data_IF_346613370024
#
_entry.id   IF_346613370024
#
_cell.length_a   1.000
_cell.length_b   1.000
_cell.length_c   1.000
_cell.angle_alpha   90.00
_cell.angle_beta   90.00
_cell.angle_gamma   90.00
#
_symmetry.space_group_name_H-M   'P 1'
#
loop_
_entity.id
_entity.type
_entity.pdbx_description
1 polymer ?
#
# COMPACT_ATOMS: atom_id res chain seq x y z
N UNK A 1 60.46 7.90 -17.75
CA UNK A 1 59.59 7.19 -16.56
C UNK A 1 58.56 6.50 -16.84
N UNK A 2 58.13 5.83 -16.10
CA UNK A 2 57.90 4.25 -16.49
C UNK A 2 56.26 4.47 -16.69
N UNK A 3 55.35 3.78 -17.48
CA UNK A 3 54.97 2.59 -17.59
C UNK A 3 55.18 1.23 -16.85
N UNK A 4 54.70 0.71 -15.80
CA UNK A 4 54.48 -0.60 -15.36
C UNK A 4 53.60 -0.72 -13.96
N UNK A 5 52.52 -1.54 -13.99
CA UNK A 5 52.18 -2.03 -12.89
C UNK A 5 50.60 -2.39 -13.35
N UNK A 6 50.05 -3.67 -13.88
CA UNK A 6 49.08 -4.24 -13.06
C UNK A 6 48.93 -5.16 -14.78
N UNK A 7 50.35 -6.59 -14.05
CA UNK A 7 50.22 -7.83 -14.60
C UNK A 7 49.16 -8.83 -14.05
N UNK A 8 48.57 -9.42 -14.24
CA UNK A 8 48.48 -10.35 -14.36
C UNK A 8 48.11 -11.29 -13.38
N UNK A 9 47.18 -12.15 -13.20
CA UNK A 9 46.46 -13.36 -12.33
C UNK A 9 44.98 -13.36 -12.22
N UNK A 10 44.54 -14.72 -13.16
CA UNK A 10 44.70 -15.94 -13.88
C UNK A 10 43.23 -16.44 -14.03
N UNK A 11 43.94 -16.46 -15.20
CA UNK A 11 42.35 -17.13 -16.06
C UNK A 11 42.97 -17.90 -16.47
N UNK A 12 42.38 -19.24 -16.13
CA UNK A 12 42.33 -20.55 -16.74
C UNK A 12 41.48 -21.90 -15.67
N UNK A 13 40.94 -23.06 -16.68
CA UNK A 13 40.04 -23.95 -16.18
C UNK A 13 38.73 -24.13 -15.58
N UNK A 14 37.46 -23.90 -16.40
CA UNK A 14 36.37 -24.27 -16.99
C UNK A 14 36.68 -25.58 -17.82
N UNK A 15 36.55 -26.49 -17.14
CA UNK A 15 36.60 -28.15 -18.45
C UNK A 15 35.42 -28.30 -18.17
N UNK A 16 34.64 -28.75 -19.32
CA UNK A 16 33.64 -29.00 -19.77
C UNK A 16 33.59 -30.65 -19.47
N UNK A 17 32.67 -30.81 -18.37
CA UNK A 17 32.14 -32.06 -17.81
C UNK A 17 30.99 -32.01 -16.78
N UNK A 18 30.12 -31.87 -17.29
CA UNK A 18 28.43 -32.08 -16.29
C UNK A 18 27.26 -31.94 -17.09
N UNK A 19 27.43 -32.58 -18.43
CA UNK A 19 26.25 -32.48 -19.01
C UNK A 19 26.05 -34.03 -19.33
N UNK A 20 24.74 -34.80 -19.05
CA UNK A 20 24.46 -36.14 -18.94
C UNK A 20 25.00 -37.08 -18.16
N UNK A 21 24.12 -37.05 -17.05
CA UNK A 21 24.54 -38.57 -15.97
C UNK A 21 23.05 -38.74 -15.10
N UNK A 22 21.86 -38.86 -15.95
CA UNK A 22 20.63 -40.03 -14.92
C UNK A 22 20.37 -40.64 -15.92
N UNK A 23 20.33 -42.10 -15.97
CA UNK A 23 19.74 -43.23 -16.28
C UNK A 23 20.43 -43.94 -15.41
N UNK A 24 19.57 -45.13 -14.39
CA UNK A 24 19.10 -45.76 -13.92
C UNK A 24 20.13 -47.07 -13.09
N UNK A 25 19.24 -47.13 -11.85
CA UNK A 25 19.45 -48.69 -11.08
C UNK A 25 19.44 -48.54 -9.86
N UNK A 26 18.51 -48.51 -9.24
CA UNK A 26 17.81 -49.88 -8.52
C UNK A 26 17.54 -50.04 -7.57
N UNK A 27 16.70 -50.31 -6.68
CA UNK A 27 15.82 -51.05 -5.67
C UNK A 27 17.07 -51.07 -4.08
N UNK A 28 17.27 -50.68 -2.91
CA UNK A 28 16.27 -51.22 -1.90
C UNK A 28 16.92 -50.33 -0.44
N UNK A 29 16.50 -49.45 -0.13
CA UNK A 29 16.35 -48.62 1.01
C UNK A 29 14.83 -47.80 1.47
N UNK A 30 14.63 -48.53 1.98
CA UNK A 30 13.17 -47.57 2.99
C UNK A 30 13.06 -45.86 2.27
N UNK A 31 12.46 -45.56 1.48
CA UNK A 31 12.06 -44.17 1.29
C UNK A 31 11.17 -43.50 2.78
N UNK A 32 12.57 -43.24 3.66
CA UNK A 32 12.49 -42.31 4.71
C UNK A 32 11.46 -41.13 3.39
N UNK A 33 10.26 -41.50 4.44
CA UNK A 33 9.39 -40.01 4.32
C UNK A 33 10.00 -38.80 4.57
N UNK A 34 10.67 -38.13 3.52
CA UNK A 34 10.96 -36.57 4.30
C UNK A 34 9.66 -36.01 5.21
N UNK A 35 9.74 -36.26 6.07
CA UNK A 35 8.77 -35.48 7.16
C UNK A 35 8.73 -34.20 6.26
N UNK A 36 7.29 -34.17 6.35
CA UNK A 36 7.07 -32.65 5.40
C UNK A 36 7.52 -31.31 6.53
N UNK A 37 8.16 -30.52 5.92
CA UNK A 37 8.61 -29.17 6.81
C UNK A 37 7.57 -29.01 8.09
N UNK A 38 7.68 -28.71 9.26
CA UNK A 38 6.87 -28.27 9.97
C UNK A 38 5.60 -27.45 9.55
N UNK A 39 4.18 -27.44 9.32
CA UNK A 39 3.50 -26.64 9.33
C UNK A 39 3.73 -25.39 9.36
N UNK A 40 4.75 -24.63 8.50
CA UNK A 40 5.03 -23.41 8.71
C UNK A 40 4.15 -22.28 8.00
N UNK A 41 3.19 -21.54 8.49
CA UNK A 41 2.77 -20.45 8.36
C UNK A 41 3.25 -20.22 6.81
N UNK A 42 2.28 -20.48 5.78
CA UNK A 42 2.46 -20.25 5.01
C UNK A 42 2.46 -18.43 4.42
N UNK A 43 3.02 -18.22 2.97
CA UNK A 43 3.52 -16.41 3.25
C UNK A 43 1.70 -15.33 3.70
N UNK A 44 0.65 -16.43 3.18
CA UNK A 44 -0.49 -15.46 3.62
C UNK A 44 -1.01 -15.41 4.76
N UNK A 45 -0.37 -16.52 6.14
CA UNK A 45 -0.20 -16.27 7.55
C UNK A 45 0.18 -15.42 7.93
N UNK A 46 1.43 -15.56 7.31
CA UNK A 46 2.66 -14.33 7.22
C UNK A 46 1.92 -12.98 7.37
N UNK A 47 1.85 -12.72 6.16
CA UNK A 47 0.57 -11.41 5.77
C UNK A 47 -0.11 -11.42 6.68
N UNK A 48 -1.12 -12.03 6.98
CA UNK A 48 -2.08 -12.06 7.84
C UNK A 48 -1.53 -11.29 9.78
N UNK A 49 -0.84 -12.12 10.06
CA UNK A 49 -0.13 -11.33 11.44
C UNK A 49 0.41 -10.07 11.26
N UNK A 50 1.22 -10.00 9.86
CA UNK A 50 1.54 -8.70 9.48
C UNK A 50 0.59 -7.57 9.58
N UNK A 51 -0.75 -7.95 9.22
CA UNK A 51 -1.73 -6.88 8.89
C UNK A 51 -2.03 -7.18 10.88
N UNK A 52 -2.26 -7.74 11.69
CA UNK A 52 -2.35 -8.09 13.06
C UNK A 52 -1.70 -6.99 14.33
N UNK A 53 -0.14 -7.10 13.25
CA UNK A 53 0.87 -6.24 14.25
C UNK A 53 0.48 -4.63 13.92
N UNK A 54 0.36 -4.21 12.42
CA UNK A 54 0.19 -3.16 11.61
C UNK A 54 -0.85 -2.52 12.39
N UNK A 55 -2.89 -2.81 12.39
CA UNK A 55 -3.28 -2.73 13.36
C UNK A 55 -3.61 -2.68 14.75
N UNK A 56 -2.25 -3.73 15.74
CA UNK A 56 -1.55 -3.22 16.79
C UNK A 56 -1.07 -1.83 17.19
N UNK A 57 0.01 -1.23 15.78
CA UNK A 57 0.81 0.18 15.94
C UNK A 57 -0.59 0.90 15.92
N UNK A 58 -1.77 0.87 14.79
CA UNK A 58 -2.23 1.77 15.13
C UNK A 58 -2.99 2.83 16.19
N UNK A 59 -3.88 1.08 16.74
CA UNK A 59 -4.25 1.42 17.73
C UNK A 59 -3.33 2.10 18.87
N UNK A 60 -2.26 1.32 19.19
CA UNK A 60 -0.97 1.95 20.14
C UNK A 60 -0.77 3.74 19.67
N UNK A 61 -0.77 3.67 18.41
CA UNK A 61 -0.56 5.45 18.62
C UNK A 61 -1.68 6.02 18.69
N UNK A 62 -2.82 5.53 18.63
CA UNK A 62 -4.25 6.49 19.25
C UNK A 62 -4.01 6.17 20.72
N UNK A 63 -3.66 5.67 21.65
CA UNK A 63 -3.63 5.30 22.85
C UNK A 63 -2.65 6.30 23.12
N UNK A 64 -1.38 6.30 22.34
CA UNK A 64 -0.18 7.46 22.89
C UNK A 64 -0.83 9.00 22.69
N UNK A 65 -1.42 9.50 21.85
CA UNK A 65 -2.68 10.20 21.51
C UNK A 65 -3.16 11.31 23.07
N UNK A 66 -3.74 9.51 23.45
CA UNK A 66 -4.65 9.77 25.03
C UNK A 66 -3.92 9.67 25.86
N UNK A 67 -2.77 9.58 26.04
CA UNK A 67 -1.39 9.64 27.48
C UNK A 67 -1.53 8.57 27.30
N UNK A 68 -1.17 7.79 27.00
CA UNK A 68 -0.88 6.04 27.36
C UNK A 68 0.49 6.01 27.82
N UNK A 69 1.21 5.70 28.46
CA UNK A 69 2.33 5.79 28.91
C UNK A 69 2.95 4.26 28.56
N UNK A 70 2.77 3.47 28.34
CA UNK A 70 3.35 1.97 27.51
C UNK A 70 3.20 2.30 25.79
N UNK A 71 2.23 3.14 25.15
CA UNK A 71 1.92 2.76 24.33
C UNK A 71 3.31 3.07 23.20
N UNK A 72 3.96 3.88 23.38
CA UNK A 72 5.55 4.55 22.65
C UNK A 72 6.20 3.06 22.64
N UNK A 73 6.53 2.51 23.59
CA UNK A 73 7.15 0.88 23.74
C UNK A 73 6.20 0.06 22.65
N UNK A 74 5.38 0.10 22.89
CA UNK A 74 4.24 -1.26 22.10
C UNK A 74 4.66 -0.73 20.39
N UNK A 75 4.53 0.64 19.91
CA UNK A 75 4.82 1.27 18.97
C UNK A 75 6.42 0.81 18.34
N UNK A 76 7.00 0.44 19.10
CA UNK A 76 8.30 0.58 18.78
C UNK A 76 8.53 -1.17 18.56
N UNK A 77 7.89 -2.07 20.16
CA UNK A 77 7.68 -3.40 19.55
C UNK A 77 7.11 -3.90 18.17
N UNK A 78 6.19 -2.98 17.99
CA UNK A 78 5.55 -3.63 16.58
C UNK A 78 6.29 -3.61 15.09
N UNK A 79 6.54 -2.25 15.27
CA UNK A 79 7.74 -1.86 13.87
C UNK A 79 8.47 -2.58 13.91
N UNK A 80 9.58 -3.03 14.90
CA UNK A 80 10.49 -4.52 14.68
C UNK A 80 9.87 -5.57 14.29
N UNK A 81 8.43 -5.83 15.21
CA UNK A 81 7.82 -6.85 14.71
C UNK A 81 7.68 -7.57 12.82
N UNK A 82 6.97 -5.94 12.70
CA UNK A 82 6.98 -5.62 11.14
C UNK A 82 7.90 -6.45 10.68
N UNK A 83 8.95 -5.62 11.04
CA UNK A 83 10.50 -5.64 10.17
C UNK A 83 10.91 -7.25 10.15
N UNK A 84 10.87 -8.13 11.50
CA UNK A 84 11.16 -9.64 11.24
C UNK A 84 10.13 -10.37 10.45
N UNK A 85 9.01 -10.17 10.40
CA UNK A 85 8.37 -10.40 9.58
C UNK A 85 7.99 -10.27 7.72
N UNK A 86 8.73 -8.89 7.93
CA UNK A 86 9.08 -8.60 6.20
C UNK A 86 10.57 -9.98 6.01
N UNK A 87 11.48 -9.78 6.73
CA UNK A 87 12.67 -10.46 6.69
C UNK A 87 12.17 -11.97 6.27
N UNK A 88 11.38 -12.87 7.05
CA UNK A 88 10.83 -14.04 7.38
C UNK A 88 10.22 -14.01 5.84
N UNK A 89 9.69 -13.41 5.62
CA UNK A 89 8.59 -13.11 4.42
C UNK A 89 9.61 -13.50 2.62
N UNK A 90 10.89 -12.67 3.11
CA UNK A 90 11.79 -12.08 1.81
C UNK A 90 12.66 -13.78 1.56
N UNK A 91 12.70 -13.92 3.16
CA UNK A 91 13.51 -15.22 2.74
C UNK A 91 13.36 -17.14 1.91
N UNK A 92 11.56 -16.74 2.82
CA UNK A 92 10.81 -17.88 1.84
C UNK A 92 9.97 -17.56 0.33
N UNK A 93 10.24 -16.49 0.09
CA UNK A 93 8.85 -16.16 -1.29
C UNK A 93 9.77 -16.68 -2.36
N UNK A 94 10.99 -16.22 -2.84
CA UNK A 94 11.60 -17.28 -3.86
C UNK A 94 11.59 -19.06 -3.81
N UNK A 95 11.58 -19.43 -2.85
CA UNK A 95 11.32 -20.60 -3.05
C UNK A 95 9.44 -21.19 -3.03
N UNK A 96 8.90 -20.45 -2.20
CA UNK A 96 7.85 -20.61 -2.42
C UNK A 96 7.14 -19.99 -4.02
N UNK A 97 7.08 -19.41 -4.42
CA UNK A 97 7.46 -18.73 -5.86
C UNK A 97 7.76 -20.07 -6.93
N UNK A 98 8.48 -20.76 -6.71
CA UNK A 98 9.18 -21.70 -7.87
C UNK A 98 8.35 -22.89 -7.77
N UNK A 99 7.68 -23.37 -6.87
CA UNK A 99 6.88 -24.05 -6.47
C UNK A 99 5.33 -24.17 -6.83
N UNK A 100 5.02 -22.72 -6.90
CA UNK A 100 3.64 -22.48 -7.37
C UNK A 100 3.06 -23.07 -8.39
N UNK A 101 1.65 -22.89 -8.71
CA UNK A 101 1.07 -22.71 -9.75
C UNK A 101 0.75 -21.13 -10.29
N UNK A 102 0.79 -20.97 -11.20
CA UNK A 102 0.04 -19.41 -12.15
C UNK A 102 -0.92 -18.60 -11.18
N UNK A 103 -1.97 -19.63 -10.77
CA UNK A 103 -3.21 -18.80 -9.20
C UNK A 103 -2.04 -18.50 -8.13
N UNK A 104 -1.19 -19.25 -7.81
CA UNK A 104 -0.68 -19.37 -6.53
C UNK A 104 0.46 -18.31 -6.43
N UNK A 105 0.63 -17.96 -7.54
CA UNK A 105 1.95 -16.76 -7.76
C UNK A 105 1.15 -15.50 -8.07
N UNK A 106 0.10 -15.55 -8.24
CA UNK A 106 -0.96 -13.98 -8.24
C UNK A 106 -0.97 -13.98 -6.91
N UNK A 107 -1.15 -14.91 -5.92
CA UNK A 107 -1.44 -14.37 -4.49
C UNK A 107 -0.41 -14.25 -3.67
N UNK A 108 0.70 -15.07 -4.36
CA UNK A 108 1.69 -15.17 -3.10
C UNK A 108 2.66 -13.85 -3.95
N UNK A 109 2.49 -12.84 -5.03
CA UNK A 109 2.90 -11.71 -5.48
C UNK A 109 2.20 -10.72 -4.49
N UNK A 110 0.32 -10.91 -4.78
CA UNK A 110 0.03 -10.24 -3.86
C UNK A 110 0.33 -9.49 -2.71
N UNK A 111 0.19 -11.01 -1.44
CA UNK A 111 1.05 -10.72 -0.22
C UNK A 111 2.60 -10.04 -0.53
N UNK A 112 3.11 -10.05 -1.37
CA UNK A 112 4.90 -9.54 -1.35
C UNK A 112 4.06 -8.09 -0.78
N UNK A 113 4.05 -7.95 -2.31
CA UNK A 113 3.24 -6.17 -2.31
C UNK A 113 2.63 -5.93 -1.17
N UNK A 114 1.76 -6.44 -0.25
CA UNK A 114 1.30 -6.33 1.00
C UNK A 114 2.40 -6.10 2.01
N UNK A 115 3.62 -6.85 2.25
CA UNK A 115 4.17 -6.77 3.45
C UNK A 115 4.75 -5.62 3.30
N UNK A 116 5.24 -5.56 2.17
CA UNK A 116 5.98 -4.05 2.02
C UNK A 116 5.28 -2.78 2.32
N UNK A 117 3.90 -2.33 1.81
CA UNK A 117 2.96 -1.72 2.42
C UNK A 117 2.91 -2.00 4.14
N UNK A 118 2.82 -2.89 4.45
CA UNK A 118 2.57 -3.00 6.12
C UNK A 118 4.09 -2.70 6.62
N UNK A 119 5.09 -2.96 6.19
CA UNK A 119 6.20 -2.49 6.94
C UNK A 119 6.59 -0.48 6.42
N UNK A 120 6.02 -0.24 5.62
CA UNK A 120 6.10 1.39 5.47
C UNK A 120 5.03 1.63 6.46
N UNK A 121 3.59 1.03 6.75
CA UNK A 121 2.50 1.65 7.74
C UNK A 121 3.63 1.46 9.07
N UNK A 122 4.58 0.91 9.52
CA UNK A 122 4.93 0.63 10.82
C UNK A 122 6.07 1.53 10.93
N UNK A 123 6.56 2.12 9.73
CA UNK A 123 7.91 2.92 9.62
C UNK A 123 6.80 4.72 9.98
N UNK A 124 5.95 4.89 9.40
CA UNK A 124 5.14 5.69 9.67
C UNK A 124 4.58 6.16 11.10
N UNK A 125 4.26 5.13 11.40
CA UNK A 125 3.64 5.32 12.67
C UNK A 125 4.65 5.36 14.01
N UNK A 126 6.18 4.58 13.68
CA UNK A 126 6.83 5.44 14.50
C UNK A 126 7.45 6.34 14.20
N UNK A 127 7.32 7.02 13.02
CA UNK A 127 7.45 8.47 13.26
C UNK A 127 6.71 9.52 13.64
N UNK A 128 5.61 9.45 13.17
CA UNK A 128 4.70 9.54 13.97
C UNK A 128 4.34 9.28 15.73
N UNK A 129 5.15 8.92 16.74
CA UNK A 129 5.03 8.53 17.65
C UNK A 129 6.33 9.28 18.17
N UNK A 130 7.39 9.11 17.86
CA UNK A 130 8.54 10.07 17.78
C UNK A 130 8.58 11.51 17.94
N UNK A 131 7.26 12.02 16.67
CA UNK A 131 7.01 13.72 17.06
C UNK A 131 5.71 13.65 17.96
N UNK A 132 5.18 13.09 18.28
CA UNK A 132 3.86 13.02 19.33
C UNK A 132 4.67 13.06 20.78
N UNK A 133 5.49 12.43 20.85
CA UNK A 133 6.51 12.62 22.15
C UNK A 133 7.03 13.77 22.53
N UNK A 134 7.61 14.26 21.33
CA UNK A 134 8.46 15.40 21.42
C UNK A 134 7.23 16.58 21.86
N UNK A 135 6.60 16.43 21.37
CA UNK A 135 5.74 17.81 21.30
C UNK A 135 4.32 17.64 22.39
N UNK A 136 3.93 16.71 22.70
CA UNK A 136 3.47 15.75 23.83
C UNK A 136 2.33 16.90 24.68
N UNK A 137 2.79 17.56 25.29
CA UNK A 137 2.76 18.42 26.31
C UNK A 137 2.35 20.02 26.15
N UNK A 138 2.69 19.98 24.55
CA UNK A 138 2.21 21.64 24.03
C UNK A 138 0.98 21.07 22.63
N UNK A 139 1.01 19.51 22.83
CA UNK A 139 -0.60 19.63 21.85
C UNK A 139 -1.71 20.27 22.23
N UNK A 140 -2.37 20.77 21.73
CA UNK A 140 -4.05 21.38 22.60
C UNK A 140 -4.96 20.00 22.13
N UNK A 141 -5.89 20.33 22.89
CA UNK A 141 -6.93 19.18 23.24
C UNK A 141 -7.55 19.19 21.69
N UNK A 142 -7.59 19.82 20.44
CA UNK A 142 -8.35 19.45 19.59
C UNK A 142 -7.48 19.16 18.26
N UNK A 143 -6.07 19.59 18.48
CA UNK A 143 -4.87 18.12 17.93
C UNK A 143 -5.17 17.15 17.83
N UNK A 144 -4.96 17.03 19.47
CA UNK A 144 -5.11 15.26 19.93
C UNK A 144 -6.60 14.77 19.60
N UNK A 145 -7.80 15.41 19.14
CA UNK A 145 -8.76 14.83 18.65
C UNK A 145 -8.80 14.64 17.28
N UNK A 146 -8.31 15.35 16.43
CA UNK A 146 -8.60 15.58 15.09
C UNK A 146 -7.14 13.73 14.89
N UNK A 147 -5.78 14.53 15.56
CA UNK A 147 -5.08 13.21 15.13
C UNK A 147 -5.41 11.99 15.85
N UNK A 148 -6.74 11.69 16.73
CA UNK A 148 -7.19 10.85 17.24
C UNK A 148 -7.88 9.78 16.29
N UNK A 149 -9.05 10.81 15.44
CA UNK A 149 -9.79 10.15 14.76
C UNK A 149 -9.45 9.95 13.51
N UNK A 150 -8.14 10.12 12.92
CA UNK A 150 -7.65 9.97 11.57
C UNK A 150 -6.88 8.72 12.14
N UNK A 151 -6.41 8.49 13.26
CA UNK A 151 -6.09 7.17 13.69
C UNK A 151 -6.97 6.06 13.80
N UNK A 152 -8.24 6.87 14.57
CA UNK A 152 -9.22 5.29 14.35
C UNK A 152 -9.64 4.96 13.30
N UNK A 153 -9.78 5.87 12.33
CA UNK A 153 -10.04 5.69 10.78
C UNK A 153 -8.87 4.97 10.21
N UNK A 154 -7.91 5.19 10.15
CA UNK A 154 -6.34 3.75 9.66
C UNK A 154 -6.54 2.59 10.53
N UNK A 155 -7.06 2.87 11.55
CA UNK A 155 -6.71 1.18 12.59
C UNK A 155 -8.45 0.25 11.65
N UNK A 156 -9.29 1.10 11.56
CA UNK A 156 -10.29 0.53 10.78
C UNK A 156 -10.30 0.18 9.59
N UNK A 157 -9.67 0.82 8.84
CA UNK A 157 -9.02 0.56 6.94
C UNK A 157 -8.18 -0.44 7.24
N UNK A 158 -7.77 -0.95 8.07
CA UNK A 158 -6.43 -1.78 8.29
C UNK A 158 -6.88 -3.13 8.57
N UNK A 159 -7.98 -3.29 9.81
CA UNK A 159 -8.83 -4.51 10.30
C UNK A 159 -10.16 -4.53 9.12
N UNK A 160 -10.28 -3.58 8.25
CA UNK A 160 -11.12 -4.31 7.16
C UNK A 160 -10.41 -4.72 5.78
N UNK A 161 -9.54 -4.28 5.40
CA UNK A 161 -8.13 -4.82 4.40
C UNK A 161 -7.96 -6.53 4.80
N UNK A 162 -7.32 -6.74 6.25
CA UNK A 162 -7.33 -7.73 6.88
C UNK A 162 -8.74 -8.92 6.59
N UNK A 163 -9.72 -8.22 6.99
CA UNK A 163 -11.10 -9.14 6.67
C UNK A 163 -11.07 -9.74 5.20
N UNK A 164 -10.79 -8.67 4.38
CA UNK A 164 -11.53 -8.57 3.20
C UNK A 164 -9.64 -9.42 2.58
N UNK A 165 -8.95 -9.29 3.11
CA UNK A 165 -7.89 -10.10 2.30
C UNK A 165 -7.76 -11.82 2.82
N UNK A 166 -8.27 -11.89 3.91
CA UNK A 166 -8.20 -13.34 4.73
C UNK A 166 -9.57 -13.93 3.99
N UNK A 167 -10.77 -13.21 3.72
CA UNK A 167 -11.76 -13.62 3.06
C UNK A 167 -12.01 -13.64 1.94
N UNK A 168 -11.12 -12.71 1.00
CA UNK A 168 -11.55 -12.15 -0.50
C UNK A 168 -12.53 -12.07 -0.92
N UNK A 169 -13.02 -11.05 0.18
CA UNK A 169 -14.14 -10.06 -0.20
C UNK A 169 -13.87 -9.10 -0.57
N UNK A 170 -13.87 -8.97 -1.47
CA UNK A 170 -13.88 -7.32 -2.87
C UNK A 170 -14.91 -6.20 -2.49
N UNK A 171 -15.86 -6.56 -2.06
CA UNK A 171 -16.95 -5.61 -1.40
C UNK A 171 -16.24 -4.95 0.15
N UNK A 172 -15.96 -5.29 0.79
CA UNK A 172 -15.31 -5.18 1.88
C UNK A 172 -13.93 -4.18 1.18
N UNK A 173 -12.99 -4.29 0.58
CA UNK A 173 -11.73 -4.08 -0.24
C UNK A 173 -12.12 -2.42 -0.88
N UNK A 174 -13.09 -2.66 -1.52
CA UNK A 174 -14.05 -1.36 -2.04
C UNK A 174 -14.07 -0.64 -0.97
N UNK A 175 -14.85 -0.66 0.35
CA UNK A 175 -14.94 -0.02 1.05
C UNK A 175 -13.73 1.17 1.54
N UNK A 176 -12.85 -0.08 1.78
CA UNK A 176 -11.76 0.42 2.44
C UNK A 176 -10.90 1.86 1.65
N UNK A 177 -11.25 1.49 -0.16
CA UNK A 177 -10.43 2.78 -1.34
C UNK A 177 -11.71 3.81 -1.09
N UNK A 178 -12.87 3.98 -0.26
CA UNK A 178 -13.54 5.04 -0.03
C UNK A 178 -13.45 5.78 1.56
N UNK A 179 -13.02 5.23 2.23
CA UNK A 179 -12.57 5.40 3.78
C UNK A 179 -11.51 6.33 3.72
N UNK A 180 -10.80 5.88 2.55
CA UNK A 180 -9.24 6.54 2.60
C UNK A 180 -9.39 8.19 2.23
N UNK A 181 -10.46 8.28 1.79
CA UNK A 181 -10.63 10.13 1.48
C UNK A 181 -11.83 10.47 2.49
N UNK A 182 -11.78 10.30 3.48
CA UNK A 182 -11.65 10.85 5.06
C UNK A 182 -11.15 10.57 5.61
N UNK A 183 -9.82 10.23 5.27
CA UNK A 183 -8.58 10.13 6.32
C UNK A 183 -8.02 11.99 5.26
N UNK A 184 -7.75 11.55 3.93
CA UNK A 184 -7.57 12.75 3.40
C UNK A 184 -8.34 14.36 4.11
N UNK A 185 -9.56 14.05 3.82
CA UNK A 185 -10.39 15.11 4.37
C UNK A 185 -9.65 15.44 5.68
N UNK A 186 -9.92 14.72 6.69
CA UNK A 186 -9.43 15.44 8.05
C UNK A 186 -7.55 15.95 8.04
N UNK A 187 -6.98 15.07 7.69
CA UNK A 187 -5.39 15.85 7.04
C UNK A 187 -5.53 17.18 6.46
N UNK A 188 -6.60 17.21 5.41
CA UNK A 188 -6.66 18.21 4.93
C UNK A 188 -7.14 19.73 6.26
N UNK A 189 -8.14 19.53 7.04
CA UNK A 189 -8.42 20.04 7.79
C UNK A 189 -7.53 20.63 8.79
N UNK A 190 -6.83 19.28 9.50
CA UNK A 190 -5.19 19.72 10.40
C UNK A 190 -4.82 20.49 9.43
N UNK A 191 -4.12 20.41 8.47
CA UNK A 191 -3.18 21.32 7.45
C UNK A 191 -3.53 22.81 7.41
N UNK A 192 -4.94 22.67 6.58
CA UNK A 192 -5.72 24.21 7.11
C UNK A 192 -5.32 25.10 7.87
N UNK A 193 -5.94 24.67 9.09
CA UNK A 193 -6.07 25.24 10.02
C UNK A 193 -4.36 25.41 11.06
N UNK A 194 -3.38 24.81 10.50
CA UNK A 194 -2.11 25.15 10.89
C UNK A 194 -1.61 26.27 10.12
N UNK A 195 -2.09 26.24 9.03
CA UNK A 195 -1.58 27.24 7.52
C UNK A 195 -2.09 28.91 7.76
N UNK A 196 -3.43 28.80 8.78
CA UNK A 196 -4.25 30.20 8.50
C UNK A 196 -3.44 31.09 9.05
N UNK A 197 -3.19 32.04 8.72
CA UNK A 197 -2.26 33.29 9.11
C UNK A 197 -2.99 33.97 10.30
N UNK A 198 -4.19 34.08 10.36
CA UNK A 198 -5.05 34.40 11.45
C UNK A 198 -5.16 34.02 12.77
N UNK A 199 -4.88 32.44 13.29
CA UNK A 199 -5.21 31.67 14.09
C UNK A 199 -3.85 32.17 14.89
N UNK A 200 -3.62 31.91 16.03
CA UNK A 200 -2.69 32.32 17.04
C UNK A 200 -1.87 30.59 17.42
N UNK A 201 -2.11 30.23 16.44
CA UNK A 201 -1.87 28.77 16.10
C UNK A 201 -0.34 28.30 15.34
N UNK A 202 -0.24 29.46 14.83
CA UNK A 202 1.65 29.87 14.09
C UNK A 202 2.39 29.74 15.28
N UNK A 203 2.23 29.05 15.81
CA UNK A 203 3.46 28.47 16.61
C UNK A 203 4.34 26.84 16.35
N UNK A 204 5.86 27.32 17.16
CA UNK A 204 6.57 26.12 16.54
C UNK A 204 6.19 24.60 16.74
N UNK A 205 5.28 24.18 17.13
CA UNK A 205 4.78 22.96 17.08
C UNK A 205 3.58 22.63 15.97
N UNK A 206 3.68 23.94 14.98
CA UNK A 206 2.41 22.98 13.85
C UNK A 206 3.48 22.18 13.05
N UNK A 207 4.43 22.56 12.90
CA UNK A 207 4.91 21.53 11.90
C UNK A 207 5.08 20.03 12.35
N UNK A 208 4.81 20.18 13.58
CA UNK A 208 5.12 18.55 14.14
C UNK A 208 3.46 18.03 14.04
N UNK A 209 2.74 18.79 14.42
CA UNK A 209 1.22 18.64 13.97
C UNK A 209 0.99 18.38 12.28
N UNK A 210 1.12 18.92 11.73
CA UNK A 210 1.13 18.88 10.38
C UNK A 210 2.18 17.25 9.95
N UNK A 211 3.08 17.19 10.25
CA UNK A 211 3.70 15.91 9.99
C UNK A 211 3.30 14.72 10.61
N UNK A 212 2.97 15.09 11.82
CA UNK A 212 1.91 14.04 12.15
C UNK A 212 0.89 13.39 11.56
N UNK A 213 0.27 14.58 11.18
CA UNK A 213 -1.16 14.54 10.43
C UNK A 213 -0.88 13.41 8.97
N UNK A 214 0.08 14.34 8.24
CA UNK A 214 0.62 13.61 7.13
C UNK A 214 1.47 12.09 7.33
N UNK A 215 1.95 12.09 8.40
CA UNK A 215 2.60 10.32 8.40
C UNK A 215 1.18 9.47 8.62
N UNK A 216 0.06 9.53 9.15
CA UNK A 216 -1.28 9.02 9.23
C UNK A 216 -1.63 9.05 7.66
N UNK A 217 -1.91 9.94 7.43
CA UNK A 217 -2.18 10.30 5.65
C UNK A 217 -1.45 9.05 4.30
N UNK A 218 -0.44 9.52 4.75
CA UNK A 218 1.02 8.28 3.73
C UNK A 218 0.63 6.99 4.47
N UNK A 219 0.20 6.49 5.83
CA UNK A 219 -0.11 5.08 6.59
C UNK A 219 -1.24 4.46 5.41
N UNK A 220 -2.47 5.37 5.68
CA UNK A 220 -3.40 5.31 4.98
C UNK A 220 -3.41 5.14 3.74
N UNK A 221 -2.82 5.71 3.10
CA UNK A 221 -2.20 5.19 1.26
C UNK A 221 -1.75 4.08 1.28
N UNK A 222 -0.60 3.84 2.45
CA UNK A 222 -0.18 2.35 2.19
C UNK A 222 -1.64 0.64 2.29
N UNK A 223 -2.42 1.99 3.44
CA UNK A 223 -3.62 0.69 3.57
C UNK A 223 -4.37 0.45 2.29
N UNK A 224 -4.56 1.74 1.52
CA UNK A 224 -5.36 1.76 0.50
C UNK A 224 -4.59 1.06 -0.74
N UNK A 225 -3.74 0.81 -0.59
CA UNK A 225 -2.77 0.41 -1.70
C UNK A 225 -2.88 -1.32 -1.72
N UNK A 226 -2.80 -1.93 -0.09
CA UNK A 226 -2.90 -2.96 0.20
C UNK A 226 -4.65 -3.58 -0.67
N UNK A 227 -5.05 -2.92 -0.09
CA UNK A 227 -6.83 -2.96 -0.48
C UNK A 227 -7.26 -2.69 -2.24
N UNK A 228 -6.54 -2.27 -2.68
CA UNK A 228 -6.27 -2.35 -4.50
C UNK A 228 -5.59 -3.93 -4.54
N UNK A 229 -4.79 -4.37 -3.88
CA UNK A 229 -3.91 -5.73 -3.85
C UNK A 229 -4.97 -7.03 -4.44
N UNK A 230 -5.89 -6.72 -2.88
CA UNK A 230 -6.87 -7.53 -2.43
C UNK A 230 -8.37 -7.40 -3.72
N UNK A 231 -8.38 -6.20 -4.09
CA UNK A 231 -9.61 -6.70 -5.01
C UNK A 231 -8.65 -6.58 -6.53
N UNK A 232 -7.65 -7.01 -6.55
CA UNK A 232 -7.14 -7.51 -7.88
C UNK A 232 -6.76 -8.90 -7.67
N UNK A 233 -6.79 -9.44 -6.21
CA UNK A 233 -6.36 -10.82 -6.02
C UNK A 233 -8.36 -11.38 -6.72
N UNK A 234 -8.94 -10.84 -6.11
CA UNK A 234 -10.44 -11.47 -6.24
C UNK A 234 -10.18 -11.45 -8.02
N UNK A 235 -10.49 -10.33 -8.31
CA UNK A 235 -10.58 -10.06 -9.92
C UNK A 235 -10.04 -10.29 -10.59
N UNK A 236 -8.75 -10.95 -10.72
CA UNK A 236 -7.47 -10.74 -11.77
C UNK A 236 -7.19 -10.11 -12.47
N UNK A 237 -7.78 -8.62 -12.21
CA UNK A 237 -7.60 -7.38 -12.86
C UNK A 237 -7.05 -6.33 -11.85
N UNK A 238 -6.30 -5.48 -12.46
CA UNK A 238 -5.95 -4.27 -11.90
C UNK A 238 -7.03 -3.44 -11.13
N UNK A 239 -7.66 -2.54 -10.77
CA UNK A 239 -8.22 -1.73 -10.25
C UNK A 239 -8.83 -0.56 -10.70
N UNK A 240 -7.24 -0.03 -11.15
CA UNK A 240 -6.98 0.94 -12.20
C UNK A 240 -7.18 -0.28 -13.73
N UNK A 241 -7.04 -1.11 -14.17
CA UNK A 241 -7.66 -1.91 -15.29
C UNK A 241 -9.33 -1.84 -15.31
N UNK A 242 -9.68 -2.18 -14.68
CA UNK A 242 -10.97 -2.17 -13.93
C UNK A 242 -12.22 -0.35 -14.28
N UNK A 243 -11.22 0.59 -14.01
CA UNK A 243 -11.63 1.57 -13.90
C UNK A 243 -12.14 2.06 -15.19
N UNK A 244 -10.72 1.69 -16.33
CA UNK A 244 -10.30 1.75 -17.54
C UNK A 244 -11.45 0.97 -18.26
N UNK A 245 -11.81 -0.27 -18.02
CA UNK A 245 -12.66 -0.64 -18.63
C UNK A 245 -14.34 -0.12 -18.13
N UNK A 246 -14.34 0.03 -17.21
CA UNK A 246 -15.56 0.39 -16.72
C UNK A 246 -15.85 1.69 -17.94
N UNK A 247 -14.70 2.79 -18.02
CA UNK A 247 -14.59 4.02 -18.98
C UNK A 247 -15.01 3.43 -20.07
N UNK A 248 -14.31 2.92 -21.03
CA UNK A 248 -14.48 2.32 -21.89
C UNK A 248 -15.58 1.73 -22.93
N UNK A 249 -16.49 1.15 -21.45
CA UNK A 249 -17.98 0.19 -21.36
C UNK A 249 -19.23 1.31 -21.43
N UNK A 250 -18.48 2.78 -20.77
CA UNK A 250 -19.53 4.10 -20.84
C UNK A 250 -19.25 4.52 -21.61
N UNK A 251 -18.23 4.62 -22.67
CA UNK A 251 -18.09 5.00 -23.88
C UNK A 251 -18.55 4.82 -25.33
N UNK A 252 -18.43 3.04 -24.89
CA UNK A 252 -19.35 2.39 -26.05
C UNK A 252 -21.06 2.56 -25.85
N UNK A 253 -20.86 2.92 -25.25
CA UNK A 253 -23.24 3.24 -24.66
C UNK A 253 -22.94 4.71 -25.50
N UNK A 254 -22.40 5.76 -25.63
CA UNK A 254 -22.39 6.82 -26.42
C UNK A 254 -21.50 7.20 -27.03
N UNK A 255 -21.93 6.60 -28.11
CA UNK A 255 -20.99 7.05 -29.25
C UNK A 255 -21.68 8.67 -30.13
N UNK A 256 -21.09 9.74 -29.96
CA UNK A 256 -21.48 10.50 -30.77
C UNK A 256 -21.81 11.96 -29.81
N UNK A 257 -21.55 12.04 -28.63
CA UNK A 257 -21.80 13.46 -28.33
C UNK A 257 -20.67 14.78 -28.18
N UNK A 258 -20.06 14.64 -29.43
CA UNK A 258 -19.15 15.95 -29.25
C UNK A 258 -19.33 16.41 -30.55
N UNK A 259 -20.25 17.33 -31.24
CA UNK A 259 -19.89 18.65 -32.38
C UNK A 259 -21.08 19.63 -31.79
N UNK A 260 -20.84 21.10 -31.30
CA UNK A 260 -21.72 22.14 -31.47
C UNK A 260 -21.26 22.69 -32.63
N UNK A 261 -22.36 22.73 -33.48
CA UNK A 261 -22.07 23.36 -34.74
C UNK A 261 -21.71 25.31 -34.00
N UNK A 262 -20.82 25.69 -34.56
CA UNK A 262 -20.20 27.12 -34.63
C UNK A 262 -21.23 27.89 -35.72
N UNK A 263 -21.88 28.98 -35.50
CA UNK A 263 -22.77 29.59 -36.47
C UNK A 263 -21.96 30.31 -37.76
N UNK A 264 -22.41 29.80 -38.52
CA UNK A 264 -21.95 30.26 -40.07
C UNK A 264 -22.73 31.69 -40.25
N UNK A 265 -21.73 32.26 -39.92
CA UNK A 265 -21.76 34.09 -40.60
C UNK A 265 -22.53 34.23 -42.07
N UNK A 266 -23.87 34.64 -42.10
CA UNK A 266 -24.25 34.94 -43.38
C UNK A 266 -24.01 36.48 -43.95
N UNK A 267 -23.51 36.01 -45.02
CA UNK A 267 -23.56 37.41 -45.95
C UNK A 267 -24.44 37.89 -46.60
N UNK A 268 -25.28 39.10 -46.62
CA UNK A 268 -26.31 39.36 -47.24
C UNK A 268 -26.03 39.87 -49.02
N UNK A 269 -26.96 39.30 -49.96
CA UNK A 269 -27.09 39.66 -51.46
C UNK A 269 -28.89 39.26 -51.61
N UNK A 270 -29.55 40.48 -51.07
CA UNK A 270 -30.13 41.04 -52.52
C UNK A 270 -31.04 40.32 -53.40
N UNK A 271 -32.25 40.42 -53.11
CA UNK A 271 -33.49 40.64 -54.34
C UNK A 271 -34.90 40.31 -53.72
N UNK A 272 -35.68 41.29 -52.68
CA UNK A 272 -36.21 42.55 -53.78
C UNK A 272 -38.08 41.50 -54.08
N UNK A 273 -38.87 42.23 -53.76
CA UNK A 273 -39.87 42.18 -53.95
C UNK A 273 -41.36 41.56 -54.44
N UNK A 274 -42.51 41.32 -53.81
CA UNK A 274 -43.25 42.05 -53.88
C UNK A 274 -44.82 41.13 -53.13
N UNK A 275 -45.57 42.27 -53.06
CA UNK A 275 -47.48 42.20 -52.74
C UNK A 275 -47.92 41.08 -51.83
N UNK A 276 -48.39 42.17 -50.56
CA UNK A 276 -50.11 42.04 -50.29
C UNK A 276 -50.77 41.03 -49.80
N UNK A 277 -51.19 40.52 -48.61
CA UNK A 277 -52.47 41.15 -48.23
C UNK A 277 -52.88 41.22 -46.74
#
# INVERSE_FOLDING_TARGET
MNKDGYEALALNEISSASLYGWCSMSQNGSVARKEDPPQGDGLLDLTTRAYGVAISAAHSAADLVLGASSALARIVANERELDELDREFDERVAEELAHSSVDQVREKLACLKCMIDLERIGDLLLSFATRAETVHSRLDMRDLRDLGDMLSVLAKMLADTQTAFSGRDHALALQVLRADREVDRLHNLVVMRHLEPEMTFGGPDSIHVITMAQAIERAADHVKNTAEEVCHMVSGHTVRHLLRMQEKSSEQLYPGASASPTPHRQDPKRIVNLANC
#
